data_IF_996846469135
#
_entry.id   IF_996846469135
#
_cell.length_a   1.000
_cell.length_b   1.000
_cell.length_c   1.000
_cell.angle_alpha   90.00
_cell.angle_beta   90.00
_cell.angle_gamma   90.00
#
_symmetry.space_group_name_H-M   'P 1'
#
loop_
_entity.id
_entity.type
_entity.pdbx_description
1 polymer ?
#
# COMPACT_ATOMS: atom_id res chain seq x y z
N UNK A 1 -16.08 16.16 -7.63
CA UNK A 1 -15.32 15.00 -8.22
C UNK A 1 -14.81 14.32 -7.76
N UNK A 2 -14.46 12.89 -8.07
CA UNK A 2 -14.04 11.42 -7.31
C UNK A 2 -12.42 11.77 -8.02
N UNK A 3 -11.58 12.08 -7.14
CA UNK A 3 -10.03 11.69 -7.38
C UNK A 3 -9.54 10.87 -7.68
N UNK A 4 -8.87 10.72 -8.93
CA UNK A 4 -8.53 9.11 -9.54
C UNK A 4 -7.35 8.53 -8.30
N UNK A 5 -7.61 7.44 -7.84
CA UNK A 5 -6.69 6.58 -6.62
C UNK A 5 -5.38 6.56 -7.02
N UNK A 6 -4.16 6.55 -6.93
CA UNK A 6 -2.99 6.03 -6.76
C UNK A 6 -2.43 5.16 -5.51
N UNK A 7 -1.56 4.32 -6.11
CA UNK A 7 -1.14 3.07 -4.92
C UNK A 7 0.74 3.70 -5.02
N UNK A 8 1.06 3.86 -3.92
CA UNK A 8 2.45 3.89 -3.20
C UNK A 8 2.92 2.60 -3.23
N UNK A 9 3.54 2.15 -3.52
CA UNK A 9 3.98 0.65 -2.98
C UNK A 9 5.60 1.03 -2.50
N UNK A 10 5.63 0.22 -1.29
CA UNK A 10 7.58 -0.01 -0.79
C UNK A 10 7.94 -1.18 -1.51
N UNK A 11 9.52 -1.12 -0.56
CA UNK A 11 10.17 -2.76 -1.20
C UNK A 11 10.27 -2.91 0.43
N UNK A 12 10.71 -4.35 0.00
CA UNK A 12 11.34 -5.09 1.33
C UNK A 12 12.06 -4.20 2.39
N UNK A 13 11.76 -4.15 4.14
CA UNK A 13 12.68 -3.72 5.03
C UNK A 13 11.70 -1.76 5.16
N UNK A 14 10.69 -1.85 4.53
CA UNK A 14 10.00 -0.35 4.98
C UNK A 14 8.61 -0.88 4.89
N UNK A 15 7.70 0.40 4.80
CA UNK A 15 6.23 0.64 5.60
C UNK A 15 5.67 1.22 4.30
N UNK A 16 4.56 1.75 4.38
CA UNK A 16 3.74 2.75 3.41
C UNK A 16 3.76 4.09 4.57
N UNK A 17 4.70 4.23 5.87
CA UNK A 17 5.25 5.32 6.24
C UNK A 17 6.41 5.97 5.42
N UNK A 18 6.54 5.23 4.45
CA UNK A 18 7.89 6.38 3.64
C UNK A 18 7.56 7.16 2.91
N UNK A 19 6.01 7.02 2.55
CA UNK A 19 5.25 7.68 1.50
C UNK A 19 4.78 9.10 2.26
N UNK A 20 4.51 9.40 3.45
CA UNK A 20 3.85 10.80 4.03
C UNK A 20 4.31 12.03 3.62
N UNK A 21 5.59 12.12 2.84
CA UNK A 21 5.48 13.44 2.40
C UNK A 21 5.32 13.17 1.07
N UNK A 22 5.19 12.66 -0.15
CA UNK A 22 4.67 12.36 -1.50
C UNK A 22 2.98 12.17 -1.43
N UNK A 23 2.70 11.67 -0.13
CA UNK A 23 1.05 11.80 -0.24
C UNK A 23 0.36 12.74 0.06
N UNK A 24 1.26 13.67 1.39
CA UNK A 24 0.66 15.40 1.31
C UNK A 24 0.67 15.90 0.13
N UNK A 25 1.75 15.56 -0.57
CA UNK A 25 1.71 16.39 -1.86
C UNK A 25 0.43 15.99 -3.21
N UNK A 26 0.67 14.83 -2.98
CA UNK A 26 -0.09 14.23 -3.96
C UNK A 26 -2.05 14.36 -3.80
N UNK A 27 -1.66 14.45 -2.04
CA UNK A 27 -3.40 14.46 -1.72
C UNK A 27 -4.20 15.49 -1.94
N UNK A 28 -3.38 16.33 -2.75
CA UNK A 28 -4.56 17.72 -3.15
C UNK A 28 -5.12 17.01 -4.02
N UNK A 29 -4.86 16.46 -5.66
CA UNK A 29 -5.24 15.75 -6.75
C UNK A 29 -5.99 14.64 -6.50
N UNK A 30 -4.81 13.39 -5.75
CA UNK A 30 -5.11 11.82 -6.18
C UNK A 30 -6.09 11.76 -4.64
N UNK A 31 -6.71 10.33 -4.83
CA UNK A 31 -6.69 9.59 -3.94
C UNK A 31 -5.93 9.13 -3.36
N UNK A 32 -4.70 8.93 -2.18
CA UNK A 32 -4.00 8.12 -2.45
C UNK A 32 -4.00 7.18 -1.67
N UNK A 33 -3.33 5.69 -1.71
CA UNK A 33 -3.50 4.50 -0.97
C UNK A 33 -1.56 3.83 -1.00
N UNK A 34 -1.33 4.23 0.29
CA UNK A 34 0.27 3.70 1.22
C UNK A 34 -0.17 2.46 1.86
N UNK A 35 -0.59 1.35 1.41
CA UNK A 35 -0.81 -0.44 2.13
C UNK A 35 0.86 -0.50 2.48
N UNK A 36 1.00 -1.41 4.15
CA UNK A 36 1.81 -1.64 4.29
C UNK A 36 1.47 -3.49 3.32
N UNK A 37 2.60 -3.96 2.49
CA UNK A 37 2.29 -5.15 2.37
C UNK A 37 2.45 -6.31 3.18
N UNK A 38 2.03 -7.36 2.51
CA UNK A 38 1.87 -8.40 3.52
C UNK A 38 3.04 -8.63 4.73
N UNK A 39 3.30 -8.69 6.14
CA UNK A 39 4.03 -9.10 6.86
C UNK A 39 5.06 -8.02 7.52
N UNK A 40 4.97 -6.67 6.31
CA UNK A 40 5.63 -5.53 6.68
C UNK A 40 5.21 -4.90 7.64
N UNK A 41 5.49 -3.58 7.96
CA UNK A 41 4.81 -1.93 8.99
C UNK A 41 3.83 -2.85 10.15
N UNK A 42 2.83 -2.15 9.48
CA UNK A 42 1.64 -2.58 10.54
C UNK A 42 0.49 -3.99 9.82
N UNK A 43 1.16 -4.36 8.90
CA UNK A 43 0.23 -5.28 8.07
C UNK A 43 0.75 -7.03 8.55
N UNK A 44 -0.53 -8.09 9.13
CA UNK A 44 0.01 -9.25 9.26
C UNK A 44 1.01 -9.60 8.46
N UNK A 45 1.49 -10.75 9.11
CA UNK A 45 2.18 -11.76 8.43
C UNK A 45 1.41 -12.74 7.50
N UNK A 46 1.79 -13.49 6.78
CA UNK A 46 1.39 -14.33 5.34
C UNK A 46 1.06 -15.64 6.48
N UNK A 47 -0.30 -16.21 6.35
CA UNK A 47 -0.49 -17.15 7.41
C UNK A 47 -1.03 -18.77 6.37
N UNK A 48 -0.83 -18.31 4.87
CA UNK A 48 -1.10 -19.34 4.05
C UNK A 48 -0.19 -20.10 3.39
N UNK A 49 -0.08 -21.52 2.79
CA UNK A 49 0.56 -22.01 2.29
C UNK A 49 0.95 -21.75 1.17
N UNK A 50 1.03 -20.98 0.21
CA UNK A 50 1.61 -20.32 -0.61
C UNK A 50 1.06 -18.80 -1.06
N UNK A 51 2.60 -18.11 -1.44
CA UNK A 51 2.56 -16.68 -1.31
C UNK A 51 2.84 -16.21 -2.79
N UNK A 52 2.10 -14.99 -3.53
CA UNK A 52 1.80 -14.69 -4.84
C UNK A 52 1.50 -13.09 -4.76
N UNK A 53 2.10 -12.30 -5.53
CA UNK A 53 1.44 -11.09 -6.27
C UNK A 53 0.56 -11.16 -5.94
N UNK A 54 -0.35 -11.99 -6.28
CA UNK A 54 -2.01 -11.97 -6.20
C UNK A 54 -2.50 -11.45 -4.75
N UNK A 55 -2.05 -12.18 -4.38
CA UNK A 55 -2.05 -12.08 -2.31
C UNK A 55 -2.01 -10.99 -1.73
N UNK A 56 -1.00 -10.18 -2.41
CA UNK A 56 -0.85 -8.56 -2.31
C UNK A 56 -1.86 -7.84 -3.00
N UNK A 57 -2.29 -8.03 -3.92
CA UNK A 57 -3.06 -7.66 -4.53
C UNK A 57 -4.44 -7.18 -4.33
N UNK A 58 -5.01 -8.14 -3.64
CA UNK A 58 -6.36 -9.24 -3.04
C UNK A 58 -6.48 -8.53 -1.87
N UNK A 59 -5.39 -7.57 -0.93
CA UNK A 59 -5.30 -6.70 0.06
C UNK A 59 -5.83 -5.56 0.09
N UNK A 60 -4.97 -4.66 -1.48
CA UNK A 60 -5.78 -3.42 -1.59
C UNK A 60 -6.71 -3.42 -2.26
N UNK A 61 -8.05 -3.02 -1.63
CA UNK A 61 -9.04 -3.32 -2.24
C UNK A 61 -10.06 -1.67 -2.07
N UNK A 62 -10.20 -1.11 -3.48
CA UNK A 62 -10.35 0.82 -3.35
C UNK A 62 -11.83 0.65 -3.27
#
# INVERSE_FOLDING_TARGET
MKKQPIVLLHCSGSSGAQWRALAAQLGEHYRVLAPDLIGYGAAAPWSGSEFCLAQEAAAVRS
#
